data_IF_519569998255
#
_entry.id   IF_519569998255
#
_cell.length_a   1.000
_cell.length_b   1.000
_cell.length_c   1.000
_cell.angle_alpha   90.00
_cell.angle_beta   90.00
_cell.angle_gamma   90.00
#
_symmetry.space_group_name_H-M   'P 1'
#
loop_
_entity.id
_entity.type
_entity.pdbx_description
1 polymer ?
#
# COMPACT_ATOMS: atom_id res chain seq x y z
N UNK A 1 94.56 10.08 23.88
CA UNK A 1 93.80 10.72 23.59
C UNK A 1 92.71 10.08 24.59
N UNK A 2 92.04 10.65 25.68
CA UNK A 2 90.67 9.98 26.73
C UNK A 2 89.79 11.31 27.23
N UNK A 3 88.61 11.52 26.26
CA UNK A 3 87.42 12.49 27.09
C UNK A 3 86.58 11.47 27.78
N UNK A 4 86.63 12.04 29.29
CA UNK A 4 85.57 11.42 29.83
C UNK A 4 83.97 12.28 29.34
N UNK A 5 83.27 11.62 30.29
CA UNK A 5 81.85 11.95 30.41
C UNK A 5 81.35 12.92 30.60
N UNK A 6 80.29 13.78 30.46
CA UNK A 6 79.32 14.51 31.56
C UNK A 6 77.89 14.37 31.85
N UNK A 7 77.29 14.40 32.78
CA UNK A 7 76.27 13.66 33.54
C UNK A 7 75.39 15.01 33.20
N UNK A 8 73.59 13.96 32.69
CA UNK A 8 72.55 15.16 32.52
C UNK A 8 71.62 14.42 33.91
N UNK A 9 71.04 15.52 33.69
CA UNK A 9 70.34 15.47 35.27
C UNK A 9 68.73 15.12 34.70
N UNK A 10 68.24 14.29 35.26
CA UNK A 10 66.56 13.72 35.35
C UNK A 10 65.45 14.78 36.34
N UNK A 11 64.77 15.64 35.30
CA UNK A 11 63.59 16.23 35.90
C UNK A 11 62.41 15.28 35.79
N UNK A 12 61.98 15.00 36.49
CA UNK A 12 60.30 14.14 36.64
C UNK A 12 59.44 15.07 36.26
N UNK A 13 58.14 14.67 34.96
CA UNK A 13 57.12 15.90 35.03
C UNK A 13 55.75 15.26 35.61
N UNK A 14 55.16 15.85 36.55
CA UNK A 14 54.23 15.56 36.74
C UNK A 14 52.59 14.70 35.98
N UNK A 15 51.99 13.56 36.53
CA UNK A 15 50.88 12.73 35.76
C UNK A 15 49.67 13.77 36.03
N UNK A 16 49.29 14.16 35.10
CA UNK A 16 47.87 14.70 34.76
C UNK A 16 47.04 13.55 34.89
N UNK A 17 46.23 12.95 35.65
CA UNK A 17 44.87 11.96 35.86
C UNK A 17 43.92 13.12 34.73
N UNK A 18 43.57 12.76 33.58
CA UNK A 18 42.67 12.86 32.59
C UNK A 18 41.19 12.13 33.40
N UNK A 19 40.27 13.00 33.28
CA UNK A 19 39.17 12.16 33.48
C UNK A 19 38.67 11.32 32.69
N UNK A 20 38.18 10.59 32.29
CA UNK A 20 37.56 9.57 31.87
C UNK A 20 36.07 10.21 31.53
N UNK A 21 35.75 10.83 30.47
CA UNK A 21 34.46 11.19 30.06
C UNK A 21 33.88 10.04 29.37
N UNK A 22 32.83 8.91 30.04
CA UNK A 22 31.33 8.14 29.51
C UNK A 22 31.05 8.85 28.85
N UNK A 23 31.32 8.54 27.13
CA UNK A 23 30.27 8.78 26.57
C UNK A 23 28.87 7.63 26.29
N UNK A 24 27.80 7.89 27.15
CA UNK A 24 26.52 7.62 27.74
C UNK A 24 26.23 7.50 25.52
N UNK A 25 26.28 6.06 25.22
CA UNK A 25 25.55 6.10 23.65
C UNK A 25 24.01 5.78 24.12
N UNK A 26 23.44 6.75 24.16
CA UNK A 26 22.24 6.46 24.07
C UNK A 26 21.72 5.50 22.89
N UNK A 27 21.67 4.56 22.82
CA UNK A 27 20.85 3.44 21.80
C UNK A 27 19.52 4.30 21.88
N UNK A 28 19.21 5.31 20.83
CA UNK A 28 17.84 5.44 20.35
C UNK A 28 17.89 3.92 19.67
N UNK A 29 16.81 3.70 20.33
CA UNK A 29 15.69 2.95 19.85
C UNK A 29 14.80 3.20 18.71
N UNK A 30 15.53 3.71 17.58
CA UNK A 30 14.74 3.97 16.65
C UNK A 30 13.39 3.11 16.55
N UNK A 31 12.37 3.63 16.80
CA UNK A 31 11.33 2.58 17.19
C UNK A 31 11.22 1.94 15.81
N UNK A 32 10.97 0.45 15.42
CA UNK A 32 10.79 -0.12 14.10
C UNK A 32 9.62 0.75 13.68
N UNK A 33 9.90 1.30 12.05
CA UNK A 33 8.53 1.62 11.28
C UNK A 33 7.48 0.68 11.15
N UNK A 34 6.13 0.80 11.85
CA UNK A 34 5.61 -0.36 11.92
C UNK A 34 5.16 -0.91 10.31
N UNK A 35 5.23 -2.15 9.94
CA UNK A 35 5.13 -3.20 8.61
C UNK A 35 4.17 -2.48 7.97
N UNK A 36 3.30 -2.31 8.37
CA UNK A 36 2.10 -2.37 7.43
C UNK A 36 1.24 -3.52 7.32
N UNK A 37 1.94 -4.36 7.45
CA UNK A 37 1.20 -5.84 7.48
C UNK A 37 0.18 -6.19 9.17
N UNK A 38 -0.63 -6.51 8.42
CA UNK A 38 -1.64 -7.39 9.76
C UNK A 38 -1.28 -8.69 10.26
N UNK A 39 -1.18 -8.44 11.64
CA UNK A 39 -0.90 -9.81 12.92
C UNK A 39 -2.12 -9.97 13.20
N UNK A 40 -2.35 -11.51 13.19
CA UNK A 40 -3.54 -12.09 13.47
C UNK A 40 -2.70 -13.77 14.02
N UNK A 41 -3.36 -14.15 15.12
CA UNK A 41 -2.50 -15.66 15.95
C UNK A 41 -1.32 -15.74 15.26
N UNK A 42 -0.34 -15.10 15.51
CA UNK A 42 0.82 -15.33 15.49
C UNK A 42 1.55 -14.77 14.35
N UNK A 43 0.77 -14.71 13.02
CA UNK A 43 1.18 -14.95 11.44
C UNK A 43 0.70 -13.40 10.99
N UNK A 44 1.78 -12.80 10.43
CA UNK A 44 1.91 -11.51 9.38
C UNK A 44 0.85 -11.93 8.49
N UNK A 45 0.28 -11.14 7.87
CA UNK A 45 -0.72 -11.06 7.08
C UNK A 45 0.12 -9.83 5.86
N UNK A 46 -0.20 -9.78 4.77
CA UNK A 46 -0.30 -8.70 3.92
C UNK A 46 -1.79 -8.48 3.88
N UNK A 47 -2.66 -7.03 3.81
CA UNK A 47 -3.60 -6.56 4.29
C UNK A 47 -4.45 -6.74 2.24
N UNK A 48 -5.51 -7.48 2.75
CA UNK A 48 -6.32 -7.95 1.46
C UNK A 48 -7.75 -7.51 1.30
N UNK A 49 -7.64 -6.37 1.63
CA UNK A 49 -9.28 -5.86 2.11
C UNK A 49 -10.31 -4.99 1.27
N UNK A 50 -11.27 -5.23 1.61
CA UNK A 50 -12.65 -4.89 1.19
C UNK A 50 -12.87 -3.48 2.27
N UNK A 51 -13.53 -2.15 1.31
CA UNK A 51 -14.19 -1.23 2.10
C UNK A 51 -16.21 -1.73 2.40
N UNK A 52 -16.16 -2.87 1.46
CA UNK A 52 -17.31 -3.74 1.57
C UNK A 52 -17.64 -4.79 2.78
N UNK A 53 -18.25 -4.76 3.69
CA UNK A 53 -19.06 -5.81 4.04
C UNK A 53 -20.49 -6.27 4.42
N UNK A 54 -20.44 -7.42 3.49
CA UNK A 54 -21.82 -7.96 3.31
C UNK A 54 -22.65 -7.83 4.53
N UNK A 55 -23.91 -7.92 4.99
CA UNK A 55 -24.87 -8.26 5.53
C UNK A 55 -25.47 -9.64 5.93
N UNK A 56 -25.14 -9.85 4.55
CA UNK A 56 -26.00 -11.06 4.57
C UNK A 56 -24.21 -12.67 4.40
N UNK A 57 -24.74 -13.49 5.49
CA UNK A 57 -23.60 -14.22 6.36
C UNK A 57 -22.63 -15.04 4.41
N UNK A 58 -23.75 -15.26 3.90
CA UNK A 58 -23.57 -16.13 2.48
C UNK A 58 -22.29 -15.40 1.60
N UNK A 59 -22.60 -14.14 1.48
CA UNK A 59 -21.52 -12.75 0.50
C UNK A 59 -20.45 -13.04 1.04
N UNK A 60 -20.54 -12.59 3.17
CA UNK A 60 -19.42 -12.44 4.04
C UNK A 60 -18.75 -13.64 3.53
N UNK A 61 -19.23 -15.14 3.99
CA UNK A 61 -18.27 -16.26 3.55
C UNK A 61 -17.41 -16.30 2.11
N UNK A 62 -18.40 -16.05 1.00
CA UNK A 62 -17.98 -15.75 0.27
C UNK A 62 -16.04 -15.01 -0.20
N UNK A 63 -16.40 -13.96 0.39
CA UNK A 63 -15.42 -13.17 0.65
C UNK A 63 -14.13 -13.33 1.58
N UNK A 64 -14.33 -14.52 2.62
CA UNK A 64 -13.60 -15.10 3.42
C UNK A 64 -13.00 -16.54 2.65
N UNK A 65 -13.39 -17.41 2.16
CA UNK A 65 -13.13 -18.28 0.58
C UNK A 65 -12.28 -17.55 -0.48
N UNK A 66 -12.54 -16.41 -0.77
CA UNK A 66 -11.55 -15.77 -1.65
C UNK A 66 -10.25 -15.33 -1.21
N UNK A 67 -10.01 -15.48 0.10
CA UNK A 67 -8.78 -15.16 0.71
C UNK A 67 -8.67 -13.32 1.42
N UNK A 68 -10.12 -12.74 1.56
CA UNK A 68 -10.03 -11.61 1.83
C UNK A 68 -9.68 -11.80 3.55
N UNK A 69 -9.03 -11.10 4.56
CA UNK A 69 -8.36 -10.99 5.46
C UNK A 69 -9.07 -9.50 6.33
N UNK A 70 -9.38 -8.45 5.88
CA UNK A 70 -9.66 -7.07 5.97
C UNK A 70 -11.07 -6.72 5.71
N UNK A 71 -12.02 -6.28 6.54
CA UNK A 71 -13.03 -5.21 6.05
C UNK A 71 -13.16 -3.92 6.61
N UNK A 72 -14.17 -3.12 6.20
CA UNK A 72 -14.17 -2.45 7.12
C UNK A 72 -15.26 -2.77 7.81
N UNK A 73 -15.56 -2.11 9.33
CA UNK A 73 -16.53 -1.93 10.49
C UNK A 73 -16.98 -1.14 10.82
N UNK A 74 -18.24 -1.17 11.22
CA UNK A 74 -18.63 0.63 11.89
C UNK A 74 -18.83 0.21 13.18
N UNK A 75 -18.66 -1.16 14.23
CA UNK A 75 -19.09 -0.74 15.53
C UNK A 75 -18.57 -2.30 16.04
N UNK A 76 -18.75 -2.30 17.29
CA UNK A 76 -18.99 -3.92 17.87
C UNK A 76 -19.70 -4.80 17.58
N UNK A 77 -20.49 -4.55 16.35
CA UNK A 77 -21.39 -6.07 16.00
C UNK A 77 -21.01 -5.99 14.70
N UNK A 78 -20.04 -5.15 14.38
CA UNK A 78 -19.45 -5.94 12.98
C UNK A 78 -18.20 -6.89 13.14
N UNK A 79 -17.56 -6.28 14.28
CA UNK A 79 -16.15 -6.51 14.96
C UNK A 79 -16.66 -8.29 15.31
N UNK A 80 -17.75 -8.28 16.45
CA UNK A 80 -17.71 -10.01 16.52
C UNK A 80 -18.23 -10.40 15.15
N UNK A 81 -18.82 -10.06 14.43
CA UNK A 81 -19.15 -10.90 13.31
C UNK A 81 -18.15 -11.32 12.34
N UNK A 82 -17.12 -10.23 12.14
CA UNK A 82 -15.57 -9.99 11.75
C UNK A 82 -14.93 -11.34 12.21
N UNK A 83 -14.91 -11.22 13.52
CA UNK A 83 -13.57 -12.20 14.78
C UNK A 83 -14.51 -13.66 14.67
N UNK A 84 -16.12 -13.95 14.39
CA UNK A 84 -16.46 -15.20 13.96
C UNK A 84 -15.85 -15.76 12.76
N UNK A 85 -15.74 -14.91 11.27
CA UNK A 85 -15.31 -14.84 10.69
C UNK A 85 -13.59 -15.25 10.21
N UNK A 86 -13.46 -14.88 11.40
CA UNK A 86 -11.47 -15.32 11.32
C UNK A 86 -11.46 -13.53 10.67
N UNK A 87 -12.06 -12.40 9.42
CA UNK A 87 -11.31 -11.35 9.57
C UNK A 87 -10.80 -10.36 10.43
N UNK A 88 -10.59 -9.53 10.30
CA UNK A 88 -9.99 -8.21 11.07
C UNK A 88 -10.67 -7.18 10.46
N UNK A 89 -10.43 -5.84 11.42
CA UNK A 89 -11.61 -5.36 11.05
C UNK A 89 -10.98 -3.56 10.87
N UNK A 90 -10.92 -3.17 9.94
CA UNK A 90 -10.74 -1.49 9.87
C UNK A 90 -11.62 -0.65 10.20
N UNK A 91 -11.90 0.27 11.24
CA UNK A 91 -12.83 0.73 11.69
C UNK A 91 -12.60 2.83 11.62
N UNK A 92 -13.26 3.03 11.00
CA UNK A 92 -13.27 5.19 10.93
C UNK A 92 -13.56 5.70 11.51
N UNK A 93 -13.12 6.71 12.09
CA UNK A 93 -12.92 7.37 13.32
C UNK A 93 -12.75 8.96 13.11
N UNK A 94 -13.50 9.82 13.41
CA UNK A 94 -13.75 11.20 12.73
C UNK A 94 -12.49 12.38 13.84
N UNK A 95 -11.58 11.86 13.83
CA UNK A 95 -10.53 12.46 14.16
C UNK A 95 -10.42 14.28 13.76
N UNK A 96 -11.22 14.03 12.96
CA UNK A 96 -10.81 15.88 12.15
C UNK A 96 -11.71 16.86 13.08
N UNK A 97 -12.62 16.36 14.15
CA UNK A 97 -13.40 16.87 15.20
C UNK A 97 -12.72 17.04 16.42
N UNK A 98 -11.28 16.39 16.84
CA UNK A 98 -10.69 17.01 17.56
C UNK A 98 -10.59 15.51 18.82
N UNK A 99 -10.25 15.78 19.67
CA UNK A 99 -10.38 14.98 21.30
C UNK A 99 -11.59 14.83 21.72
N UNK A 100 -13.34 14.87 21.41
CA UNK A 100 -13.97 14.86 21.73
C UNK A 100 -14.31 13.78 22.30
N UNK A 101 -15.34 13.85 23.02
CA UNK A 101 -16.27 12.80 24.13
C UNK A 101 -16.96 11.57 23.76
N UNK A 102 -17.32 12.09 22.02
CA UNK A 102 -18.02 11.36 20.99
C UNK A 102 -16.76 10.25 20.77
N UNK A 103 -15.91 10.58 20.53
CA UNK A 103 -14.95 9.99 19.58
C UNK A 103 -14.15 9.20 21.12
N UNK A 104 -13.91 9.68 22.01
CA UNK A 104 -13.70 8.85 23.62
C UNK A 104 -14.78 7.46 23.60
N UNK A 105 -15.62 7.89 23.93
CA UNK A 105 -16.63 6.56 23.83
C UNK A 105 -17.04 5.96 22.69
N UNK A 106 -16.88 6.25 21.23
CA UNK A 106 -16.67 5.46 20.17
C UNK A 106 -15.36 4.29 20.51
N UNK A 107 -13.94 5.16 20.70
CA UNK A 107 -13.12 4.24 21.30
C UNK A 107 -12.65 2.82 21.99
N UNK A 108 -13.42 3.55 23.30
CA UNK A 108 -13.64 2.89 24.68
C UNK A 108 -14.63 1.80 23.87
N UNK A 109 -15.74 1.58 23.45
CA UNK A 109 -16.48 0.60 22.79
C UNK A 109 -16.40 -0.14 22.37
N UNK A 110 -14.78 -0.32 21.89
CA UNK A 110 -14.41 -1.34 20.64
C UNK A 110 -12.36 -1.79 20.64
N UNK A 111 -11.82 -0.64 21.51
CA UNK A 111 -10.50 -0.88 21.87
C UNK A 111 -10.27 -2.27 21.85
N UNK A 112 -10.59 -2.70 22.84
CA UNK A 112 -10.18 -4.29 23.52
C UNK A 112 -10.72 -5.49 22.72
N UNK A 113 -11.60 -5.12 21.20
CA UNK A 113 -12.13 -5.98 20.50
C UNK A 113 -10.96 -6.65 19.58
N UNK A 114 -10.78 -8.33 19.83
CA UNK A 114 -9.66 -8.79 19.05
C UNK A 114 -9.38 -8.92 17.54
N UNK A 115 -10.95 -8.64 16.82
CA UNK A 115 -10.87 -8.52 15.56
C UNK A 115 -10.15 -7.14 14.98
N UNK A 116 -10.43 -6.12 16.10
CA UNK A 116 -10.20 -4.87 15.65
C UNK A 116 -8.57 -4.41 14.54
N UNK A 117 -8.16 -4.12 13.77
CA UNK A 117 -7.05 -4.56 13.48
C UNK A 117 -6.22 -2.69 13.17
N UNK A 118 -7.20 -2.34 12.64
CA UNK A 118 -6.95 -0.91 12.58
C UNK A 118 -7.90 0.09 12.68
N UNK A 119 -7.27 1.60 12.87
CA UNK A 119 -8.08 2.57 12.88
C UNK A 119 -7.85 3.40 11.54
N UNK A 120 -8.98 3.46 11.05
CA UNK A 120 -8.97 4.50 9.51
C UNK A 120 -9.34 6.38 10.00
N UNK A 121 -8.31 6.92 9.68
CA UNK A 121 -9.07 8.41 10.05
C UNK A 121 -9.84 9.06 8.71
N UNK A 122 -10.30 10.13 8.59
CA UNK A 122 -11.02 11.23 7.62
C UNK A 122 -10.94 10.21 6.54
N UNK A 123 -11.85 10.18 5.52
CA UNK A 123 -11.11 9.73 4.14
C UNK A 123 -11.08 10.98 3.51
N UNK A 124 -10.69 10.90 2.55
CA UNK A 124 -9.87 11.86 1.66
C UNK A 124 -9.68 13.39 2.44
N UNK A 125 -9.47 13.30 3.17
CA UNK A 125 -8.98 14.72 4.44
C UNK A 125 -8.53 15.65 3.83
N UNK A 126 -7.46 16.08 2.93
CA UNK A 126 -6.50 16.92 2.38
C UNK A 126 -7.84 17.56 1.26
N UNK A 127 -8.26 16.15 -0.02
CA UNK A 127 -9.10 16.32 -0.56
C UNK A 127 -10.38 17.65 -0.46
N UNK A 128 -10.68 16.76 0.31
CA UNK A 128 -12.03 17.55 0.75
C UNK A 128 -12.10 18.94 1.54
N UNK A 129 -11.38 19.70 1.68
CA UNK A 129 -10.67 20.89 1.63
C UNK A 129 -9.71 21.94 0.70
N UNK A 130 -9.30 21.02 -0.43
CA UNK A 130 -8.32 21.56 -1.51
C UNK A 130 -9.13 21.40 -2.96
N UNK A 131 -9.53 20.02 -3.45
CA UNK A 131 -9.78 19.63 -4.86
C UNK A 131 -10.93 19.28 -5.07
N UNK A 132 -11.96 18.69 -3.90
CA UNK A 132 -12.68 18.38 -3.70
C UNK A 132 -13.98 19.32 -4.79
N UNK A 133 -14.42 18.26 -5.68
CA UNK A 133 -15.53 18.68 -6.19
C UNK A 133 -16.99 19.56 -5.79
N UNK A 134 -17.50 19.11 -4.51
CA UNK A 134 -18.29 19.32 -3.85
C UNK A 134 -17.81 20.98 -3.63
N UNK A 135 -16.34 21.47 -3.83
CA UNK A 135 -16.65 22.58 -3.27
C UNK A 135 -17.17 23.88 -4.14
N UNK A 136 -16.94 23.14 -5.59
CA UNK A 136 -17.39 24.19 -6.26
C UNK A 136 -18.92 23.92 -6.87
N UNK A 137 -19.43 22.66 -6.58
CA UNK A 137 -20.45 21.69 -7.05
C UNK A 137 -21.79 22.19 -6.11
N UNK A 138 -21.65 22.36 -4.94
CA UNK A 138 -22.49 22.00 -3.85
C UNK A 138 -22.36 22.94 -2.80
N UNK A 139 -21.39 23.42 -2.25
CA UNK A 139 -20.74 24.24 -1.51
C UNK A 139 -20.70 25.95 -1.59
N UNK A 140 -21.03 25.98 -3.37
CA UNK A 140 -20.30 27.08 -3.45
C UNK A 140 -19.03 27.94 -3.22
N UNK A 141 -18.13 27.36 -2.53
CA UNK A 141 -17.26 27.84 -1.72
C UNK A 141 -15.83 28.46 -2.92
N UNK A 142 -15.71 27.74 -4.12
CA UNK A 142 -15.13 28.13 -5.65
C UNK A 142 -16.42 28.58 -6.46
N UNK A 143 -16.27 29.75 -7.22
CA UNK A 143 -16.69 29.75 -8.33
C UNK A 143 -16.62 28.82 -9.37
N UNK A 144 -15.23 27.52 -9.63
CA UNK A 144 -15.07 27.36 -10.39
C UNK A 144 -14.08 26.02 -10.26
N UNK A 145 -14.27 25.32 -10.95
CA UNK A 145 -13.33 23.49 -10.61
C UNK A 145 -12.26 23.95 -10.52
N UNK A 146 -11.56 24.46 -11.12
CA UNK A 146 -9.90 24.75 -11.11
C UNK A 146 -9.60 25.38 -10.60
N UNK A 147 -10.57 26.49 -9.29
CA UNK A 147 -9.89 27.50 -8.51
C UNK A 147 -8.82 26.71 -7.58
N UNK A 148 -8.52 25.97 -7.16
CA UNK A 148 -7.75 24.57 -6.26
C UNK A 148 -6.10 24.89 -7.32
N UNK A 149 -6.13 24.32 -8.71
CA UNK A 149 -5.45 23.93 -9.36
C UNK A 149 -4.68 25.71 -9.97
N UNK A 150 -5.21 26.29 -10.46
CA UNK A 150 -4.83 27.70 -10.69
C UNK A 150 -4.38 28.06 -9.21
N UNK A 151 -4.39 28.35 -7.96
CA UNK A 151 -4.07 28.49 -6.88
C UNK A 151 -4.13 30.12 -6.46
N UNK A 152 -5.37 29.94 -6.58
CA UNK A 152 -6.26 31.15 -6.60
C UNK A 152 -6.32 31.89 -5.29
N UNK A 153 -6.25 33.43 -4.66
CA UNK A 153 -5.92 33.90 -3.34
C UNK A 153 -7.01 33.22 -3.06
N UNK A 154 -8.77 32.96 -3.16
CA UNK A 154 -9.68 32.00 -2.36
C UNK A 154 -9.37 30.85 -1.94
N UNK A 155 -8.90 30.14 -2.84
CA UNK A 155 -8.46 28.49 -2.99
C UNK A 155 -7.36 28.15 -2.10
N UNK A 156 -6.80 29.49 -2.06
CA UNK A 156 -5.18 29.41 -0.77
C UNK A 156 -5.26 30.08 0.50
N UNK A 157 -6.04 30.88 0.65
CA UNK A 157 -6.74 30.91 1.81
C UNK A 157 -8.01 30.25 2.67
N UNK A 158 -8.80 29.83 1.58
CA UNK A 158 -9.72 28.89 2.39
C UNK A 158 -9.11 27.17 2.68
N UNK A 159 -8.15 27.21 1.67
CA UNK A 159 -7.30 25.83 2.47
C UNK A 159 -6.72 26.01 3.43
N UNK A 160 -5.52 26.79 3.50
CA UNK A 160 -4.77 27.43 4.58
C UNK A 160 -5.99 27.42 5.83
N UNK A 161 -6.87 28.14 5.98
CA UNK A 161 -7.81 28.70 7.21
C UNK A 161 -7.95 27.05 7.33
N UNK A 162 -8.95 26.21 6.07
CA UNK A 162 -9.34 24.49 6.54
C UNK A 162 -7.65 23.85 7.32
N UNK A 163 -6.62 23.93 6.71
CA UNK A 163 -5.65 23.07 7.04
C UNK A 163 -5.22 23.24 8.91
N UNK A 164 -5.26 24.87 9.18
CA UNK A 164 -5.31 25.60 10.34
C UNK A 164 -6.54 25.02 11.22
N UNK A 165 -7.35 24.55 11.01
CA UNK A 165 -8.44 24.10 11.68
C UNK A 165 -8.81 22.64 12.12
N UNK A 166 -8.03 21.90 10.90
CA UNK A 166 -8.54 20.14 11.00
C UNK A 166 -7.35 19.79 11.57
N UNK A 167 -6.04 20.54 10.86
CA UNK A 167 -4.83 19.67 11.41
C UNK A 167 -4.78 19.25 12.88
N UNK A 168 -4.95 20.82 13.54
CA UNK A 168 -4.45 20.59 15.01
C UNK A 168 -5.84 19.68 15.77
N UNK A 169 -7.02 19.28 15.14
CA UNK A 169 -7.86 18.68 15.83
C UNK A 169 -7.85 17.05 15.49
N UNK A 170 -7.20 16.75 14.26
CA UNK A 170 -6.59 15.26 13.88
C UNK A 170 -5.63 14.95 15.30
N UNK A 171 -4.85 15.60 15.07
CA UNK A 171 -3.26 15.32 15.78
C UNK A 171 -4.18 15.11 17.24
N UNK A 172 -5.47 15.63 18.23
CA UNK A 172 -5.60 15.89 19.01
C UNK A 172 -6.79 14.32 19.70
N UNK A 173 -7.27 14.03 18.43
CA UNK A 173 -8.08 12.76 18.42
C UNK A 173 -6.96 11.73 17.75
N UNK A 174 -6.24 11.38 16.96
CA UNK A 174 -5.52 10.33 17.11
C UNK A 174 -4.64 10.53 18.53
N UNK A 175 -3.83 11.14 18.64
CA UNK A 175 -3.23 10.72 20.78
C UNK A 175 -4.04 10.73 21.30
N UNK A 176 -5.39 11.09 21.53
CA UNK A 176 -6.70 10.91 22.21
C UNK A 176 -6.95 8.84 22.19
N UNK A 177 -6.73 8.55 20.65
CA UNK A 177 -6.88 7.18 20.53
C UNK A 177 -5.76 6.33 21.11
N UNK A 178 -4.39 6.87 20.59
CA UNK A 178 -3.38 6.21 21.72
C UNK A 178 -2.89 6.55 22.81
N UNK A 179 -3.89 7.02 23.55
CA UNK A 179 -3.85 7.01 25.19
C UNK A 179 -4.56 6.00 25.25
N UNK A 180 -5.88 5.84 25.10
CA UNK A 180 -7.29 4.74 24.97
C UNK A 180 -6.49 3.24 24.21
N UNK A 181 -5.93 2.72 23.52
CA UNK A 181 -5.66 2.02 23.10
C UNK A 181 -4.92 1.39 23.56
N UNK A 182 -4.28 1.03 24.80
CA UNK A 182 -3.30 0.28 24.53
C UNK A 182 -2.81 -0.96 23.84
N UNK A 183 -2.97 -1.48 22.67
CA UNK A 183 -2.57 -2.29 21.79
C UNK A 183 -1.61 -1.80 20.97
N UNK A 184 -2.21 -0.51 21.25
CA UNK A 184 -1.30 0.87 19.75
C UNK A 184 -1.36 0.09 18.51
N UNK A 185 -2.93 -0.31 18.48
CA UNK A 185 -2.91 -0.40 16.64
C UNK A 185 -2.39 0.24 15.77
N UNK A 186 -2.38 0.26 14.77
CA UNK A 186 -1.91 0.87 13.32
C UNK A 186 -2.93 2.49 13.13
N UNK A 187 -2.96 3.02 12.57
CA UNK A 187 -3.25 4.53 12.32
C UNK A 187 -3.29 4.68 11.17
N UNK A 188 -4.25 4.52 10.17
CA UNK A 188 -3.87 4.51 8.75
C UNK A 188 -5.27 5.62 7.97
N UNK A 189 -4.82 6.65 7.32
CA UNK A 189 -5.40 7.60 6.57
C UNK A 189 -5.07 7.42 5.00
N UNK A 190 -6.75 7.16 4.41
CA UNK A 190 -6.25 7.27 2.39
C UNK A 190 -6.59 8.05 2.54
N UNK A 191 -6.56 8.85 1.21
CA UNK A 191 -6.26 10.15 0.63
C UNK A 191 -6.46 9.76 -0.75
N UNK A 192 -7.09 10.96 -1.71
CA UNK A 192 -7.00 11.22 -2.64
C UNK A 192 -5.93 11.10 -3.53
N UNK A 193 -5.60 10.34 -4.42
CA UNK A 193 -4.40 10.70 -4.97
C UNK A 193 -3.56 11.35 -5.41
N UNK A 194 -4.51 12.87 -5.75
CA UNK A 194 -3.93 13.92 -6.04
C UNK A 194 -3.93 15.03 -4.86
N UNK A 195 -4.00 14.64 -3.86
CA UNK A 195 -4.64 15.17 -2.35
C UNK A 195 -3.44 16.12 -2.18
N UNK A 196 -2.89 17.29 -1.55
CA UNK A 196 -2.05 18.59 -1.43
C UNK A 196 -0.73 17.56 -0.97
N UNK A 197 0.08 17.88 -1.27
CA UNK A 197 1.77 17.15 -0.63
C UNK A 197 1.82 17.89 0.93
N UNK A 198 1.89 19.31 0.71
CA UNK A 198 2.27 20.12 1.74
C UNK A 198 1.50 19.82 3.18
N UNK A 199 -0.11 19.54 2.93
CA UNK A 199 -1.44 19.48 4.04
C UNK A 199 -1.08 18.28 4.13
N UNK A 200 -1.10 16.93 3.66
CA UNK A 200 -0.91 15.75 3.65
C UNK A 200 0.72 15.22 4.69
N UNK A 201 1.75 16.09 4.18
CA UNK A 201 2.48 15.57 4.85
C UNK A 201 2.68 16.57 6.45
N UNK A 202 1.84 17.36 7.22
CA UNK A 202 1.03 18.20 8.16
C UNK A 202 0.98 16.96 9.39
N UNK A 203 0.53 16.01 8.65
CA UNK A 203 -0.17 15.06 9.42
C UNK A 203 0.96 13.58 9.63
N UNK A 204 1.78 13.54 9.00
CA UNK A 204 1.68 12.21 8.40
C UNK A 204 3.02 11.25 9.83
N UNK A 205 3.42 12.63 10.90
CA UNK A 205 4.47 12.02 11.65
C UNK A 205 3.28 11.46 12.80
N UNK A 206 1.70 11.86 12.95
CA UNK A 206 0.94 10.99 13.58
C UNK A 206 0.16 9.95 13.13
N UNK A 207 0.23 9.36 11.71
CA UNK A 207 0.04 8.44 11.45
C UNK A 207 0.36 6.99 11.38
N UNK A 208 0.51 5.79 11.44
CA UNK A 208 1.28 4.41 10.71
C UNK A 208 1.22 4.38 9.41
N UNK A 209 0.07 4.16 9.15
CA UNK A 209 0.29 3.88 7.42
C UNK A 209 -0.31 5.17 6.62
N UNK A 210 0.05 5.15 5.58
CA UNK A 210 -0.32 6.24 4.35
C UNK A 210 -1.05 5.50 3.10
N UNK A 211 -1.73 6.15 2.57
CA UNK A 211 -2.35 5.48 1.42
C UNK A 211 -2.92 6.83 0.63
N UNK A 212 -3.81 6.24 -0.61
CA UNK A 212 -4.43 7.09 -1.55
C UNK A 212 -5.25 6.15 -2.14
N UNK A 213 -6.49 6.52 -2.91
CA UNK A 213 -7.26 5.98 -4.16
C UNK A 213 -6.99 6.70 -4.89
N UNK A 214 -7.03 5.71 -5.98
CA UNK A 214 -7.44 6.25 -7.68
C UNK A 214 -7.83 4.86 -8.21
N UNK A 215 -8.98 5.83 -9.00
CA UNK A 215 -10.05 4.71 -10.51
C UNK A 215 -9.69 4.88 -11.61
N UNK A 216 -9.13 4.19 -12.14
CA UNK A 216 -8.16 4.80 -13.30
C UNK A 216 -8.77 3.87 -14.62
N UNK A 217 -10.20 2.94 -14.54
CA UNK A 217 -10.82 2.25 -15.54
C UNK A 217 -12.47 3.19 -15.10
N UNK A 218 -12.74 3.82 -16.45
CA UNK A 218 -13.57 4.48 -17.43
C UNK A 218 -13.73 4.04 -18.38
N UNK A 219 -14.97 4.28 -19.23
CA UNK A 219 -15.29 3.75 -20.92
C UNK A 219 -14.43 5.03 -21.34
N UNK A 220 -13.98 5.94 -21.08
CA UNK A 220 -13.42 6.42 -22.55
C UNK A 220 -11.62 6.50 -22.37
N UNK A 221 -11.49 5.82 -21.08
CA UNK A 221 -9.78 5.58 -20.77
C UNK A 221 -9.51 4.97 -19.47
N UNK A 222 -8.68 4.19 -19.53
CA UNK A 222 -8.50 2.97 -19.08
C UNK A 222 -6.55 3.14 -18.91
N UNK A 223 -6.65 3.94 -17.69
CA UNK A 223 -4.79 4.58 -17.86
C UNK A 223 -4.66 3.98 -16.16
N UNK A 224 -4.55 2.22 -16.26
CA UNK A 224 -4.30 1.30 -15.16
C UNK A 224 -2.70 1.40 -14.55
N UNK A 225 -1.87 2.08 -15.48
CA UNK A 225 -0.11 2.73 -15.70
C UNK A 225 -0.24 3.56 -14.05
N UNK A 226 -1.09 4.25 -13.81
CA UNK A 226 -0.97 5.41 -12.95
C UNK A 226 -0.94 5.09 -11.66
N UNK A 227 -1.74 3.42 -11.46
CA UNK A 227 -0.87 2.97 -9.89
C UNK A 227 -0.01 2.93 -9.29
N UNK A 228 0.93 2.43 -10.11
CA UNK A 228 2.67 2.68 -10.02
C UNK A 228 2.77 4.46 -9.68
N UNK A 229 2.27 5.06 -10.20
CA UNK A 229 2.98 6.83 -9.69
C UNK A 229 2.33 7.01 -8.44
N UNK A 230 0.83 6.74 -8.44
CA UNK A 230 0.46 6.91 -7.20
C UNK A 230 0.92 6.21 -5.76
N UNK A 231 1.29 5.04 -6.30
CA UNK A 231 2.15 4.33 -5.29
C UNK A 231 3.37 4.98 -4.84
N UNK A 232 4.41 5.32 -5.95
CA UNK A 232 5.77 5.78 -5.76
C UNK A 232 5.49 7.22 -4.74
N UNK A 233 4.62 8.14 -5.32
CA UNK A 233 3.97 9.50 -4.76
C UNK A 233 3.90 9.29 -3.17
N UNK A 234 3.27 8.67 -2.66
CA UNK A 234 2.59 8.15 -1.56
C UNK A 234 3.82 7.81 -0.90
N UNK A 235 4.40 6.85 -1.09
CA UNK A 235 5.77 6.26 -0.77
C UNK A 235 6.47 7.25 -0.02
N UNK A 236 6.78 8.79 -0.93
CA UNK A 236 7.74 9.78 -1.13
C UNK A 236 6.93 10.52 -0.11
N UNK A 237 5.91 11.01 -0.20
CA UNK A 237 5.11 11.80 1.09
C UNK A 237 5.11 11.06 2.19
N UNK A 238 4.55 9.69 2.64
CA UNK A 238 5.17 9.02 3.83
C UNK A 238 6.43 9.25 4.05
N UNK A 239 7.56 8.94 3.59
CA UNK A 239 8.87 9.04 3.92
C UNK A 239 9.08 7.60 4.90
N UNK A 240 9.15 6.84 4.24
CA UNK A 240 9.31 5.63 4.74
C UNK A 240 7.92 4.91 5.40
N UNK A 241 7.33 5.41 5.11
CA UNK A 241 5.89 4.54 6.19
C UNK A 241 5.18 3.73 4.73
N UNK A 242 5.05 2.92 5.42
CA UNK A 242 4.19 1.66 4.66
C UNK A 242 2.54 2.29 4.12
N UNK A 243 2.33 1.84 2.77
CA UNK A 243 1.47 2.42 1.70
C UNK A 243 1.08 1.82 1.75
N UNK A 244 -0.86 1.57 1.69
CA UNK A 244 -1.72 0.98 1.64
C UNK A 244 -2.85 1.60 0.49
N UNK A 245 -3.24 0.50 -0.33
CA UNK A 245 -3.64 1.41 -1.70
C UNK A 245 -5.04 0.87 -2.18
N UNK A 246 -5.79 1.61 -2.68
CA UNK A 246 -7.43 1.72 -2.52
C UNK A 246 -7.43 1.52 -3.80
N UNK A 247 -8.07 0.09 -4.56
CA UNK A 247 -7.81 -0.35 -5.43
C UNK A 247 -9.59 -0.16 -6.26
N UNK A 248 -9.88 -0.01 -7.16
CA UNK A 248 -11.34 -0.05 -7.78
C UNK A 248 -11.84 -1.50 -7.45
N UNK A 249 -13.14 -1.21 -7.35
CA UNK A 249 -14.04 -2.65 -7.70
C UNK A 249 -15.62 -2.34 -7.98
N UNK A 250 -15.57 -1.09 -8.68
CA UNK A 250 -16.66 -0.74 -9.03
C UNK A 250 -16.75 -0.06 -10.65
N UNK A 251 -17.48 0.10 -11.57
CA UNK A 251 -17.49 0.81 -12.65
C UNK A 251 -18.62 1.98 -12.35
N UNK A 252 -17.59 3.10 -12.88
CA UNK A 252 -18.18 4.68 -12.79
C UNK A 252 -19.93 4.53 -13.06
N UNK A 253 -20.10 3.99 -14.01
CA UNK A 253 -22.09 3.99 -14.32
C UNK A 253 -22.51 4.12 -12.95
N UNK A 254 -22.23 3.01 -12.21
CA UNK A 254 -23.30 2.18 -10.74
C UNK A 254 -22.70 3.88 -9.75
N UNK A 255 -22.00 4.57 -9.48
CA UNK A 255 -22.27 5.85 -8.81
C UNK A 255 -22.63 6.96 -9.19
N UNK A 256 -23.81 6.38 -9.82
CA UNK A 256 -24.83 7.56 -10.31
C UNK A 256 -24.41 8.69 -11.23
N UNK A 257 -25.32 9.84 -11.41
CA UNK A 257 -25.54 10.62 -12.21
C UNK A 257 -24.31 12.00 -11.77
N UNK A 258 -24.16 11.90 -10.56
CA UNK A 258 -23.12 12.78 -9.97
C UNK A 258 -21.21 13.02 -10.90
N UNK A 259 -21.00 11.74 -11.18
CA UNK A 259 -19.89 11.20 -11.64
C UNK A 259 -20.14 11.21 -13.54
N UNK A 260 -21.21 11.75 -13.78
CA UNK A 260 -21.33 11.80 -15.21
C UNK A 260 -21.45 10.35 -16.25
N UNK A 261 -20.89 9.21 -16.09
CA UNK A 261 -20.81 8.04 -16.47
C UNK A 261 -21.91 7.37 -16.67
N UNK A 262 -22.44 6.61 -18.03
CA UNK A 262 -23.53 5.93 -18.03
C UNK A 262 -23.81 4.40 -18.46
N UNK A 263 -22.50 4.58 -19.09
CA UNK A 263 -21.61 3.00 -19.66
C UNK A 263 -21.52 2.41 -18.60
N UNK A 264 -21.20 0.63 -18.69
CA UNK A 264 -20.09 -0.08 -18.31
C UNK A 264 -18.92 0.19 -18.56
N UNK A 265 -17.86 -0.30 -17.95
CA UNK A 265 -17.15 -0.10 -18.25
C UNK A 265 -15.93 -1.03 -16.18
N UNK A 266 -16.26 -1.71 -16.13
CA UNK A 266 -15.18 -2.48 -15.18
C UNK A 266 -13.92 -2.89 -15.50
N UNK A 267 -12.86 -3.10 -14.66
CA UNK A 267 -12.01 -3.43 -14.82
C UNK A 267 -11.93 -5.02 -15.36
N UNK A 268 -11.05 -5.17 -16.18
CA UNK A 268 -10.59 -6.53 -16.75
C UNK A 268 -10.10 -7.51 -15.95
N UNK A 269 -10.17 -9.13 -15.84
CA UNK A 269 -8.98 -9.30 -14.62
C UNK A 269 -7.59 -9.22 -14.79
N UNK A 270 -7.57 -8.83 -16.13
CA UNK A 270 -5.94 -8.55 -16.78
C UNK A 270 -5.35 -7.07 -16.06
N UNK A 271 -6.29 -6.39 -15.83
CA UNK A 271 -5.99 -4.65 -15.50
C UNK A 271 -6.37 -4.69 -14.29
N UNK A 272 -7.20 -5.49 -13.16
CA UNK A 272 -7.22 -5.33 -11.72
C UNK A 272 -6.06 -6.20 -11.40
N UNK A 273 -5.54 -7.33 -12.69
CA UNK A 273 -4.29 -8.30 -12.05
C UNK A 273 -2.78 -7.27 -12.00
N UNK A 274 -3.19 -6.55 -12.95
CA UNK A 274 -2.09 -5.50 -13.07
C UNK A 274 -2.18 -4.38 -12.22
N UNK A 275 -2.96 -3.39 -11.79
CA UNK A 275 -3.09 -3.00 -10.59
C UNK A 275 -2.51 -3.68 -9.53
N UNK A 276 -3.09 -4.62 -9.08
CA UNK A 276 -2.43 -5.11 -7.58
C UNK A 276 -1.29 -5.58 -8.07
N UNK A 277 -0.38 -6.07 -8.41
CA UNK A 277 0.96 -6.21 -8.76
C UNK A 277 1.91 -5.14 -9.03
N UNK A 278 1.52 -4.35 -9.92
CA UNK A 278 2.34 -2.67 -10.20
C UNK A 278 2.13 -2.10 -8.71
N UNK A 279 1.10 -1.98 -7.95
CA UNK A 279 1.50 -0.85 -6.69
C UNK A 279 2.39 -2.21 -5.45
N UNK A 280 2.38 -3.30 -5.57
CA UNK A 280 3.14 -4.20 -4.76
C UNK A 280 4.38 -3.98 -5.04
N UNK A 281 4.74 -4.21 -6.52
CA UNK A 281 6.07 -4.04 -6.80
C UNK A 281 6.85 -2.86 -6.48
N UNK A 282 5.87 -1.99 -6.53
CA UNK A 282 6.34 -0.40 -6.07
C UNK A 282 6.20 -0.27 -4.57
N UNK A 283 5.83 -1.32 -3.74
CA UNK A 283 6.26 -1.66 -2.51
C UNK A 283 4.89 -1.40 -1.44
N UNK A 284 3.79 -1.06 -2.34
CA UNK A 284 2.80 -1.31 -1.01
C UNK A 284 2.73 -2.53 -0.77
N UNK A 285 2.34 -2.21 1.03
CA UNK A 285 2.48 -2.56 1.76
C UNK A 285 0.86 -3.28 2.19
N UNK A 286 -0.22 -3.50 1.34
CA UNK A 286 -1.49 -3.71 1.69
C UNK A 286 -2.26 -3.07 0.43
N UNK A 287 -3.67 -3.61 0.01
CA UNK A 287 -4.49 -3.45 -0.82
C UNK A 287 -5.97 -3.76 -0.02
N UNK A 288 -6.47 -2.55 -0.76
CA UNK A 288 -7.79 -2.88 -0.28
C UNK A 288 -9.13 -2.12 -1.25
N UNK A 289 -9.98 -2.61 -1.74
CA UNK A 289 -11.33 -2.61 -2.85
C UNK A 289 -12.00 -1.83 -2.05
N UNK A 290 -12.47 -0.65 -3.14
CA UNK A 290 -13.17 0.21 -2.59
C UNK A 290 -14.52 0.07 -4.01
N UNK A 291 -16.16 0.37 -3.76
CA UNK A 291 -17.19 0.44 -4.56
C UNK A 291 -18.12 -1.14 -4.69
N UNK A 292 -17.00 -2.29 -4.09
CA UNK A 292 -17.80 -3.17 -4.22
C UNK A 292 -19.68 -3.24 -3.73
N UNK A 293 -19.42 -2.63 -2.96
CA UNK A 293 -21.32 -2.66 -2.53
C UNK A 293 -22.18 -2.00 -3.33
N UNK A 294 -21.59 -1.77 -4.32
CA UNK A 294 -22.82 -1.01 -5.33
C UNK A 294 -22.49 -1.79 -6.75
N UNK A 295 -21.93 -2.72 -6.52
CA UNK A 295 -21.52 -3.46 -7.16
C UNK A 295 -22.66 -4.74 -8.45
N UNK A 296 -23.60 -4.43 -9.52
CA UNK A 296 -24.44 -5.06 -10.14
C UNK A 296 -23.67 -6.22 -10.58
N UNK A 297 -22.72 -6.02 -11.28
CA UNK A 297 -22.02 -7.47 -12.05
C UNK A 297 -21.01 -8.41 -11.05
N UNK A 298 -21.69 -9.50 -11.22
CA UNK A 298 -21.87 -10.68 -10.48
C UNK A 298 -20.00 -11.42 -11.38
N UNK A 299 -19.99 -11.50 -12.45
CA UNK A 299 -18.82 -11.63 -12.88
C UNK A 299 -17.49 -10.73 -12.52
N UNK A 300 -17.98 -9.94 -12.35
CA UNK A 300 -16.89 -8.96 -12.42
C UNK A 300 -16.26 -9.52 -10.93
N UNK A 301 -17.33 -9.37 -9.67
CA UNK A 301 -17.09 -9.52 -8.52
C UNK A 301 -16.27 -11.29 -8.09
N UNK A 302 -16.77 -12.22 -9.07
CA UNK A 302 -16.36 -13.17 -9.39
C UNK A 302 -14.74 -13.61 -10.00
N UNK A 303 -14.00 -11.81 -10.54
CA UNK A 303 -12.89 -11.74 -11.41
C UNK A 303 -12.16 -10.86 -9.84
N UNK A 304 -12.43 -10.69 -9.24
CA UNK A 304 -12.12 -9.94 -8.22
C UNK A 304 -11.87 -10.31 -7.15
N UNK A 305 -12.44 -11.92 -6.85
CA UNK A 305 -12.07 -12.66 -5.90
C UNK A 305 -11.38 -13.73 -6.52
N UNK A 306 -11.44 -14.21 -7.78
CA UNK A 306 -10.22 -14.78 -8.60
C UNK A 306 -8.80 -14.30 -8.14
N UNK A 307 -8.74 -13.16 -8.20
CA UNK A 307 -7.46 -12.42 -8.05
C UNK A 307 -6.89 -12.45 -6.36
N UNK A 308 -8.02 -11.86 -5.53
CA UNK A 308 -7.82 -12.08 -4.16
C UNK A 308 -7.52 -13.23 -3.57
N UNK A 309 -7.58 -14.27 -4.37
CA UNK A 309 -7.53 -15.83 -3.93
C UNK A 309 -6.02 -16.37 -4.62
N UNK A 310 -6.04 -15.59 -5.71
CA UNK A 310 -4.33 -15.68 -6.09
C UNK A 310 -3.09 -14.96 -5.43
N UNK A 311 -3.81 -13.98 -4.95
CA UNK A 311 -2.97 -12.88 -3.46
C UNK A 311 -2.72 -13.77 -2.36
N UNK A 312 -4.10 -14.23 -2.24
CA UNK A 312 -4.00 -14.80 -0.84
C UNK A 312 -3.38 -16.27 -0.41
N UNK A 313 -3.31 -17.16 -1.59
CA UNK A 313 -2.23 -18.09 -1.61
C UNK A 313 -0.62 -18.01 -1.96
N UNK A 314 -0.54 -16.52 -2.53
CA UNK A 314 0.95 -15.73 -1.99
C UNK A 314 1.26 -15.23 -1.09
N UNK A 315 0.49 -15.31 0.10
CA UNK A 315 0.73 -14.28 1.46
C UNK A 315 2.06 -14.96 1.85
N UNK A 316 2.30 -16.18 2.02
CA UNK A 316 3.94 -16.31 2.41
C UNK A 316 5.32 -15.62 1.82
N UNK A 317 4.64 -14.91 0.42
CA UNK A 317 5.99 -14.28 -0.15
C UNK A 317 5.55 -12.80 -0.03
N UNK A 318 4.45 -12.52 0.01
CA UNK A 318 3.98 -11.00 0.10
C UNK A 318 4.08 -10.35 1.57
N UNK A 319 4.35 -11.23 2.58
CA UNK A 319 4.72 -10.40 3.58
C UNK A 319 6.64 -10.60 4.05
N UNK A 320 7.46 -11.88 2.82
CA UNK A 320 8.19 -11.95 2.65
C UNK A 320 9.71 -10.58 2.50
N UNK A 321 10.09 -10.36 3.61
CA UNK A 321 11.28 -9.05 3.44
C UNK A 321 12.26 -9.39 1.75
N UNK A 322 12.24 -8.35 1.14
CA UNK A 322 13.03 -7.93 -0.14
C UNK A 322 14.86 -8.59 -0.08
N UNK A 323 14.89 -9.96 -0.15
CA UNK A 323 16.41 -9.93 0.16
C UNK A 323 16.74 -9.99 -1.42
N UNK A 324 15.70 -9.64 -2.33
CA UNK A 324 16.56 -10.05 -3.77
C UNK A 324 16.11 -9.01 -4.54
N UNK A 325 16.83 -8.04 -5.25
CA UNK A 325 16.22 -6.73 -5.83
C UNK A 325 16.79 -7.18 -7.50
N UNK A 326 15.75 -7.86 -8.44
CA UNK A 326 16.20 -8.33 -9.64
C UNK A 326 16.74 -6.64 -10.25
N UNK A 327 17.30 -6.97 -11.07
CA UNK A 327 17.48 -5.70 -11.96
C UNK A 327 17.45 -6.24 -13.73
N UNK A 328 16.56 -5.36 -13.97
CA UNK A 328 15.60 -5.62 -15.09
C UNK A 328 16.36 -4.97 -16.63
N UNK A 329 15.81 -5.32 -17.67
CA UNK A 329 16.83 -5.12 -18.86
C UNK A 329 15.91 -5.48 -19.86
N UNK A 330 15.07 -4.23 -20.50
CA UNK A 330 14.77 -4.66 -21.89
C UNK A 330 15.73 -4.63 -23.21
N UNK A 331 15.99 -5.38 -24.06
CA UNK A 331 16.33 -5.42 -25.08
C UNK A 331 15.49 -4.77 -26.38
N UNK A 332 15.70 -3.79 -26.75
CA UNK A 332 14.75 -3.23 -27.79
C UNK A 332 15.02 -3.79 -28.91
N UNK A 333 13.95 -4.04 -29.26
CA UNK A 333 12.99 -4.55 -30.95
C UNK A 333 13.52 -3.17 -31.83
N UNK A 334 13.61 -3.28 -33.11
CA UNK A 334 14.08 -1.97 -34.08
C UNK A 334 12.89 -0.82 -33.73
N UNK A 335 11.38 -1.55 -33.52
CA UNK A 335 10.44 -0.71 -33.33
C UNK A 335 9.61 -0.38 -31.89
N UNK A 336 10.70 -0.96 -30.82
CA UNK A 336 10.45 -0.35 -29.55
C UNK A 336 11.29 1.21 -28.83
N UNK A 337 9.95 1.49 -28.46
CA UNK A 337 10.90 2.90 -27.60
C UNK A 337 11.86 1.92 -26.30
N UNK A 338 12.67 2.67 -26.35
CA UNK A 338 13.67 1.81 -24.66
C UNK A 338 12.97 2.61 -23.54
N UNK A 339 12.21 2.42 -22.94
CA UNK A 339 12.01 3.19 -21.54
C UNK A 339 12.14 2.25 -20.40
N UNK A 340 12.29 2.54 -19.48
CA UNK A 340 12.35 1.79 -18.09
C UNK A 340 10.90 1.62 -17.31
N UNK A 341 10.60 0.47 -18.52
CA UNK A 341 8.92 0.53 -17.59
C UNK A 341 8.59 -0.95 -17.60
N UNK A 342 10.13 -1.71 -17.33
CA UNK A 342 9.40 -3.11 -17.00
C UNK A 342 10.04 -3.21 -15.07
N UNK A 343 9.16 -3.81 -14.70
CA UNK A 343 9.67 -3.90 -13.22
C UNK A 343 9.70 -5.61 -12.20
N UNK A 344 10.23 -5.84 -11.56
CA UNK A 344 10.07 -7.00 -11.07
C UNK A 344 10.65 -7.27 -9.51
N UNK A 345 10.32 -7.91 -8.96
CA UNK A 345 10.77 -8.69 -7.50
C UNK A 345 10.82 -9.95 -7.51
N UNK A 346 11.95 -10.37 -6.37
CA UNK A 346 11.56 -12.08 -6.28
C UNK A 346 11.27 -11.92 -4.28
N UNK A 347 10.94 -12.41 -4.07
CA UNK A 347 10.51 -13.08 -2.60
C UNK A 347 10.69 -14.96 -2.28
N UNK A 348 11.72 -14.88 -1.07
CA UNK A 348 11.52 -16.31 -1.04
C UNK A 348 10.50 -16.69 0.71
N UNK A 349 9.98 -17.71 0.15
CA UNK A 349 9.04 -18.51 1.74
C UNK A 349 9.38 -19.82 1.61
N UNK A 350 10.16 -20.17 3.01
CA UNK A 350 10.68 -21.28 3.04
C UNK A 350 11.94 -21.93 2.08
N UNK A 351 11.71 -22.91 1.38
CA UNK A 351 12.64 -23.04 0.14
C UNK A 351 12.18 -22.76 -1.28
N UNK A 352 10.86 -22.16 -0.96
CA UNK A 352 10.51 -21.98 -2.30
C UNK A 352 10.54 -20.20 -2.48
N UNK A 353 10.25 -19.56 -3.82
CA UNK A 353 10.99 -18.54 -4.28
C UNK A 353 9.52 -17.96 -5.18
N UNK A 354 9.27 -17.28 -5.20
CA UNK A 354 8.14 -16.02 -6.15
C UNK A 354 9.27 -15.02 -6.62
N UNK A 355 9.01 -14.99 -8.10
CA UNK A 355 9.49 -14.03 -9.26
C UNK A 355 8.34 -13.54 -10.10
N UNK A 356 8.37 -11.97 -9.75
CA UNK A 356 7.14 -11.38 -10.53
C UNK A 356 7.80 -10.28 -11.52
N UNK A 357 7.56 -9.99 -12.29
CA UNK A 357 7.22 -9.23 -13.08
C UNK A 357 6.69 -8.63 -13.83
N UNK A 358 6.34 -7.15 -14.26
CA UNK A 358 5.68 -6.24 -14.57
C UNK A 358 5.99 -5.34 -15.54
N UNK A 359 5.08 -5.38 -16.61
CA UNK A 359 5.19 -4.64 -17.97
C UNK A 359 4.47 -3.56 -17.91
N UNK A 360 4.75 -1.98 -17.47
CA UNK A 360 3.94 -0.97 -16.65
C UNK A 360 3.94 0.32 -18.01
N UNK A 361 3.68 -0.03 -19.11
CA UNK A 361 3.45 0.27 -20.59
C UNK A 361 2.44 -0.63 -21.55
N UNK A 362 2.12 -0.04 -22.70
CA UNK A 362 1.25 -0.70 -23.63
C UNK A 362 2.19 -0.59 -24.62
N UNK A 363 3.37 -1.24 -24.52
CA UNK A 363 4.24 -2.27 -25.27
C UNK A 363 4.15 -3.57 -25.37
N UNK A 364 5.09 -3.99 -26.71
CA UNK A 364 5.07 -5.81 -26.32
C UNK A 364 6.54 -5.40 -26.02
N UNK A 365 7.10 -6.07 -24.97
CA UNK A 365 9.01 -6.27 -24.93
C UNK A 365 9.02 -7.89 -25.12
N UNK A 366 9.95 -8.21 -26.36
CA UNK A 366 10.37 -9.63 -27.00
C UNK A 366 11.75 -9.91 -26.03
N UNK A 367 12.49 -9.09 -25.56
CA UNK A 367 13.50 -9.95 -24.95
C UNK A 367 13.62 -8.79 -23.46
N UNK A 368 13.26 -9.02 -22.48
CA UNK A 368 13.39 -9.01 -20.79
C UNK A 368 14.35 -9.98 -19.87
N UNK A 369 15.11 -9.11 -19.75
CA UNK A 369 16.71 -9.63 -19.08
C UNK A 369 15.79 -9.46 -17.71
N UNK A 370 16.17 -10.34 -16.52
CA UNK A 370 16.07 -10.01 -15.53
C UNK A 370 17.05 -10.87 -14.84
N UNK A 371 18.16 -9.88 -14.22
CA UNK A 371 19.17 -10.42 -13.58
C UNK A 371 19.53 -10.24 -12.34
N UNK A 372 20.32 -10.76 -11.10
CA UNK A 372 20.34 -10.61 -9.66
C UNK A 372 19.88 -11.67 -8.84
N UNK A 373 19.59 -12.41 -9.90
CA UNK A 373 18.68 -14.12 -9.19
C UNK A 373 19.55 -15.10 -8.80
N UNK A 374 21.27 -14.56 -8.98
CA UNK A 374 22.29 -15.63 -8.09
C UNK A 374 21.51 -16.33 -6.86
N UNK A 375 20.49 -16.47 -6.17
CA UNK A 375 20.07 -17.22 -5.25
C UNK A 375 18.97 -18.28 -5.88
N UNK A 376 18.95 -17.94 -6.90
CA UNK A 376 17.54 -18.98 -7.74
C UNK A 376 18.62 -19.81 -8.46
N UNK A 377 19.91 -19.75 -9.01
CA UNK A 377 20.62 -20.43 -9.80
C UNK A 377 20.23 -21.69 -9.94
N UNK A 378 20.46 -21.92 -11.39
CA UNK A 378 19.63 -23.68 -11.61
C UNK A 378 18.32 -24.05 -10.97
N UNK A 379 17.70 -23.11 -10.81
CA UNK A 379 15.78 -23.42 -10.20
C UNK A 379 14.88 -23.18 -11.81
N UNK A 380 14.30 -23.73 -11.58
CA UNK A 380 13.30 -23.53 -12.77
C UNK A 380 12.37 -22.71 -11.64
N UNK A 381 11.48 -21.98 -12.56
CA UNK A 381 9.82 -21.25 -11.78
C UNK A 381 9.09 -21.08 -12.61
N UNK A 382 7.58 -21.98 -12.40
CA UNK A 382 6.57 -22.17 -12.99
C UNK A 382 6.40 -20.99 -13.15
N UNK A 383 5.12 -20.53 -14.44
CA UNK A 383 4.31 -19.73 -14.52
C UNK A 383 3.00 -19.91 -13.87
N UNK A 384 2.58 -19.49 -13.09
CA UNK A 384 1.50 -19.45 -12.20
C UNK A 384 -0.09 -19.41 -13.34
N UNK A 385 -0.64 -20.30 -13.16
CA UNK A 385 -2.15 -19.95 -14.19
C UNK A 385 -1.33 -19.87 -15.61
N UNK A 386 -0.07 -20.26 -15.93
CA UNK A 386 0.27 -20.57 -17.67
C UNK A 386 1.29 -21.40 -17.95
N UNK A 387 2.02 -22.29 -19.11
CA UNK A 387 2.60 -23.13 -19.26
C UNK A 387 3.91 -22.81 -19.29
N UNK A 388 4.63 -21.62 -19.27
CA UNK A 388 5.90 -21.01 -19.75
C UNK A 388 6.40 -21.41 -18.01
N UNK A 389 7.74 -21.72 -18.30
CA UNK A 389 8.54 -21.77 -16.96
C UNK A 389 9.82 -20.72 -17.44
N UNK A 390 10.57 -20.14 -16.37
CA UNK A 390 11.98 -19.51 -16.05
C UNK A 390 13.13 -20.37 -15.68
N UNK A 391 13.48 -20.38 -16.26
CA UNK A 391 15.20 -20.86 -16.19
C UNK A 391 16.05 -20.17 -15.31
N UNK A 392 16.67 -20.00 -14.42
CA UNK A 392 17.43 -19.13 -13.81
C UNK A 392 18.36 -19.91 -14.24
N UNK A 393 19.79 -19.23 -14.75
CA UNK A 393 21.35 -19.60 -15.62
C UNK A 393 22.12 -18.21 -15.77
N UNK A 394 23.37 -18.30 -14.81
CA UNK A 394 24.16 -17.40 -14.73
C UNK A 394 23.86 -16.17 -14.23
N UNK A 395 23.10 -16.54 -12.73
CA UNK A 395 22.24 -15.25 -12.49
C UNK A 395 21.01 -14.69 -13.09
N UNK A 396 20.37 -15.47 -13.95
CA UNK A 396 19.28 -14.55 -15.08
C UNK A 396 18.95 -15.38 -15.52
N UNK A 397 17.62 -14.82 -15.94
CA UNK A 397 16.71 -15.23 -16.86
C UNK A 397 16.01 -14.53 -18.27
N UNK A 398 15.71 -14.25 -19.47
CA UNK A 398 15.14 -14.21 -20.17
C UNK A 398 13.60 -14.85 -20.52
N UNK A 399 12.76 -13.08 -20.41
CA UNK A 399 11.38 -13.13 -20.64
C UNK A 399 11.06 -12.64 -21.91
N UNK A 400 9.55 -12.88 -21.93
CA UNK A 400 8.77 -11.99 -22.73
C UNK A 400 7.57 -11.30 -22.08
N UNK A 401 7.34 -10.09 -22.59
CA UNK A 401 6.09 -9.50 -21.66
C UNK A 401 4.75 -8.78 -22.96
N UNK A 402 3.76 -8.93 -22.76
CA UNK A 402 2.59 -8.40 -23.82
C UNK A 402 2.43 -6.91 -22.81
N UNK A 403 1.81 -6.01 -23.66
CA UNK A 403 1.24 -4.71 -22.99
C UNK A 403 0.41 -5.10 -21.68
N UNK A 404 0.65 -4.34 -20.47
CA UNK A 404 0.48 -4.18 -19.19
C UNK A 404 0.67 -5.72 -18.78
N UNK A 405 1.04 -7.20 -19.06
CA UNK A 405 1.19 -8.28 -18.53
C UNK A 405 2.07 -7.86 -17.17
N UNK A 406 1.61 -9.07 -16.59
CA UNK A 406 2.36 -9.62 -15.13
C UNK A 406 2.63 -10.80 -15.53
N UNK A 407 3.66 -11.25 -15.24
CA UNK A 407 4.21 -12.72 -15.03
C UNK A 407 4.32 -12.88 -13.69
N UNK A 408 3.68 -13.62 -13.12
CA UNK A 408 3.81 -14.39 -11.59
C UNK A 408 4.80 -15.84 -11.86
N UNK A 409 5.84 -16.17 -11.72
CA UNK A 409 6.93 -17.30 -11.24
C UNK A 409 6.43 -17.79 -10.19
N UNK A 410 6.58 -19.38 -9.91
CA UNK A 410 7.16 -19.57 -8.35
C UNK A 410 8.12 -21.18 -8.60
N UNK A 411 8.35 -21.42 -7.78
CA UNK A 411 9.28 -22.70 -8.02
C UNK A 411 7.74 -24.15 -8.00
N UNK A 412 7.13 -23.53 -7.27
CA UNK A 412 5.78 -24.68 -7.05
C UNK A 412 4.81 -24.00 -7.83
N UNK A 413 3.77 -24.71 -8.42
CA UNK A 413 2.23 -24.60 -9.02
C UNK A 413 1.68 -25.06 -7.30
N UNK A 414 1.95 -25.55 -6.55
CA UNK A 414 1.32 -25.52 -5.14
C UNK A 414 0.25 -24.13 -5.01
N UNK A 415 0.66 -23.11 -5.46
CA UNK A 415 0.62 -21.93 -4.65
C UNK A 415 -0.40 -20.97 -5.54
N UNK A 416 -0.94 -22.19 -6.83
CA UNK A 416 -1.99 -21.54 -7.52
C UNK A 416 -3.55 -21.62 -6.42
N UNK A 417 -4.33 -21.25 -6.93
CA UNK A 417 -5.70 -21.07 -6.33
C UNK A 417 -6.15 -21.87 -6.90
N UNK A 418 -7.22 -23.00 -6.40
CA UNK A 418 -8.69 -23.44 -7.35
C UNK A 418 -9.24 -22.59 -7.95
N UNK A 419 -9.78 -21.15 -7.55
CA UNK A 419 -10.41 -20.48 -8.24
C UNK A 419 -10.12 -19.77 -9.39
N UNK A 420 -11.18 -20.29 -10.48
CA UNK A 420 -10.51 -20.09 -11.47
C UNK A 420 -11.75 -19.34 -12.43
N UNK A 421 -12.73 -18.57 -12.47
CA UNK A 421 -14.05 -18.40 -12.21
C UNK A 421 -13.43 -16.50 -12.65
N UNK A 422 -13.85 -16.14 -13.74
CA UNK A 422 -13.76 -14.87 -13.67
C UNK A 422 -12.14 -14.12 -14.40
N UNK A 423 -11.58 -15.30 -14.40
CA UNK A 423 -9.83 -14.90 -14.48
C UNK A 423 -10.06 -15.12 -16.58
N UNK A 424 -11.05 -15.25 -16.79
CA UNK A 424 -11.28 -15.55 -18.32
C UNK A 424 -12.64 -14.35 -18.87
N UNK A 425 -12.09 -13.41 -19.52
CA UNK A 425 -13.16 -12.09 -19.90
C UNK A 425 -11.84 -11.29 -19.48
N UNK A 426 -12.17 -9.59 -21.03
CA UNK A 426 -12.31 -9.88 -21.90
C UNK A 426 -11.64 -10.46 -23.24
#
# INVERSE_FOLDING_TARGET
MRPIHPTRTTVRLPRLLLPTLLLAVGASAALAQPSGFLEKDGATLFPLGFYEFPKEESAARRMVDAGVNLVRVTGKEDLDRAEDLGLQGVLPVRVDGGATEELRQRVESVKDHPALAVWEGPDEVVWNFTAYSGLHRTLNIYPTRDEWWRQTPLAYEYSEKKASEILPKMREGIELIRALDARKRPFWINEAMESDVKFARAYMDWIDITGCDIYPVKKEERLVGRMAHATDRWGAIGRGKPVWMVMQAFSWHELGDYYGHKEAAYPTFAESRFMAYSVIAHGASGILYWGSEVLTSESFRESLYSLVSELSALQPFLVAPDRVQPKVTVIPSKEDEVTDSVRAFARRAGEDWLLVVVNENDQRHMGVVVAGLEPLEARTLELLYGKEAAKVTGGETVLRLQPYEVKVYCTSRGYESARRQGREGD
#
